data_IF_158448864666
#
_entry.id   IF_158448864666
#
_cell.length_a   1.000
_cell.length_b   1.000
_cell.length_c   1.000
_cell.angle_alpha   90.00
_cell.angle_beta   90.00
_cell.angle_gamma   90.00
#
_symmetry.space_group_name_H-M   'P 1'
#
loop_
_entity.id
_entity.type
_entity.pdbx_description
1 polymer ?
#
# COMPACT_ATOMS: atom_id res chain seq x y z
N UNK A 1 -2.02 15.95 -22.74
CA UNK A 1 -1.84 15.14 -21.41
C UNK A 1 -0.38 15.34 -21.45
N UNK A 2 0.38 15.48 -20.05
CA UNK A 2 1.63 15.50 -19.67
C UNK A 2 1.65 13.52 -19.65
N UNK A 3 2.92 13.47 -20.30
CA UNK A 3 3.64 11.54 -20.55
C UNK A 3 4.06 11.49 -19.31
N UNK A 4 4.27 12.14 -17.95
CA UNK A 4 4.47 11.47 -16.61
C UNK A 4 3.52 11.38 -15.67
N UNK A 5 2.21 12.64 -16.08
CA UNK A 5 1.28 12.24 -15.70
C UNK A 5 0.61 10.86 -15.76
N UNK A 6 0.21 10.40 -17.01
CA UNK A 6 -0.07 9.42 -17.88
C UNK A 6 0.61 7.99 -17.25
N UNK A 7 1.65 7.95 -17.22
CA UNK A 7 2.56 7.09 -16.85
C UNK A 7 2.40 6.59 -15.29
N UNK A 8 2.14 7.72 -14.61
CA UNK A 8 1.76 7.55 -13.08
C UNK A 8 0.21 6.83 -12.47
N UNK A 9 -0.86 7.41 -13.40
CA UNK A 9 -1.89 6.77 -13.04
C UNK A 9 -1.54 5.33 -13.98
N UNK A 10 -1.21 5.06 -15.08
CA UNK A 10 -1.16 3.26 -15.49
C UNK A 10 -0.68 2.87 -14.36
N UNK A 11 0.86 3.31 -13.63
CA UNK A 11 1.48 2.75 -12.82
C UNK A 11 0.29 2.58 -11.78
N UNK A 12 -0.50 3.28 -11.38
CA UNK A 12 -1.35 2.95 -9.74
C UNK A 12 -2.15 1.93 -9.94
N UNK A 13 -3.05 2.14 -11.21
CA UNK A 13 -3.80 1.14 -12.24
C UNK A 13 -3.18 -0.30 -11.99
N UNK A 14 -1.93 -0.60 -12.60
CA UNK A 14 -1.40 -1.65 -12.02
C UNK A 14 -0.93 -2.19 -10.78
N UNK A 15 -0.83 -1.12 -10.09
CA UNK A 15 -0.37 -1.94 -8.72
C UNK A 15 -1.59 -1.84 -8.18
N UNK A 16 -2.85 -1.59 -8.29
CA UNK A 16 -4.09 -1.52 -7.74
C UNK A 16 -4.42 -3.07 -7.05
N UNK A 17 -4.34 -3.97 -7.76
CA UNK A 17 -4.45 -5.32 -7.50
C UNK A 17 -3.61 -5.89 -6.50
N UNK A 18 -2.08 -4.91 -6.00
CA UNK A 18 -1.27 -5.43 -5.32
C UNK A 18 -1.67 -4.44 -3.88
N UNK A 19 -2.22 -3.63 -4.04
CA UNK A 19 -2.47 -2.33 -2.61
C UNK A 19 -3.41 -3.33 -1.89
N UNK A 20 -3.96 -3.85 -1.58
CA UNK A 20 -4.81 -5.09 -0.30
C UNK A 20 -3.21 -5.97 -0.04
N UNK A 21 -2.76 -6.47 -0.72
CA UNK A 21 -1.72 -7.17 -0.32
C UNK A 21 -0.88 -6.36 0.16
N UNK A 22 -0.24 -5.43 -0.14
CA UNK A 22 0.87 -4.14 0.52
C UNK A 22 0.35 -3.47 1.83
N UNK A 23 -0.89 -3.26 1.77
CA UNK A 23 -1.68 -2.79 3.44
C UNK A 23 -1.88 -3.50 4.02
N UNK A 24 -1.70 -5.39 3.90
CA UNK A 24 -2.08 -6.33 4.84
C UNK A 24 -0.26 -6.56 5.43
N UNK A 25 0.84 -6.45 4.10
CA UNK A 25 1.92 -7.15 4.66
C UNK A 25 2.65 -5.48 5.66
N UNK A 26 1.93 -4.20 5.32
CA UNK A 26 2.35 -3.28 6.28
C UNK A 26 1.72 -3.40 8.36
N UNK A 27 0.91 -3.72 8.13
CA UNK A 27 0.42 -4.18 9.23
C UNK A 27 0.82 -5.17 10.26
N UNK A 28 0.98 -6.39 9.18
CA UNK A 28 1.93 -7.46 9.87
C UNK A 28 3.48 -6.95 10.67
N UNK A 29 4.00 -5.87 9.28
CA UNK A 29 5.12 -4.93 10.44
C UNK A 29 4.72 -4.39 11.56
N UNK A 30 3.89 -3.67 11.53
CA UNK A 30 3.52 -2.98 12.64
C UNK A 30 3.30 -3.71 13.74
N UNK A 31 2.37 -4.75 13.61
CA UNK A 31 2.19 -5.92 14.63
C UNK A 31 3.55 -6.47 15.35
N UNK A 32 4.90 -6.47 13.84
CA UNK A 32 6.00 -7.87 14.43
C UNK A 32 6.64 -6.44 15.16
N UNK A 33 6.39 -5.35 15.31
CA UNK A 33 7.01 -3.74 15.97
C UNK A 33 6.60 -4.14 17.49
N UNK A 34 5.50 -4.17 17.20
CA UNK A 34 4.65 -4.07 18.39
C UNK A 34 4.59 -4.98 19.68
N UNK A 35 4.72 -6.50 18.40
CA UNK A 35 5.04 -7.98 19.98
C UNK A 35 6.43 -7.80 20.21
N UNK A 36 7.59 -7.72 19.21
CA UNK A 36 9.08 -7.38 19.70
C UNK A 36 9.63 -6.64 20.69
N UNK A 37 8.49 -5.65 21.13
CA UNK A 37 9.18 -4.57 22.22
C UNK A 37 7.81 -4.57 23.66
N UNK A 38 6.86 -6.01 23.48
CA UNK A 38 6.34 -6.26 24.37
C UNK A 38 6.82 -7.06 25.96
N UNK A 39 8.50 -6.84 25.56
CA UNK A 39 9.51 -7.64 25.91
C UNK A 39 10.18 -6.82 27.59
N UNK A 40 9.16 -6.75 28.48
CA UNK A 40 9.42 -6.30 29.93
C UNK A 40 8.80 -7.06 30.77
N UNK A 41 8.32 -8.35 30.48
CA UNK A 41 7.04 -9.41 31.40
C UNK A 41 8.21 -9.46 32.50
N UNK A 42 7.93 -8.92 33.80
CA UNK A 42 8.11 -9.03 35.18
C UNK A 42 9.74 -9.62 35.62
N UNK A 43 11.01 -8.97 35.50
CA UNK A 43 11.77 -9.23 35.81
C UNK A 43 12.04 -9.75 37.47
N UNK A 44 11.54 -10.87 37.79
CA UNK A 44 11.40 -11.86 39.08
C UNK A 44 12.63 -11.46 40.13
N UNK A 45 12.76 -10.25 40.88
CA UNK A 45 13.96 -9.82 41.63
C UNK A 45 14.46 -11.00 43.05
N UNK A 46 15.40 -11.80 42.11
CA UNK A 46 16.11 -12.64 43.19
C UNK A 46 17.01 -11.20 43.57
N UNK A 47 17.36 -11.17 44.71
CA UNK A 47 18.28 -10.78 45.70
C UNK A 47 19.72 -10.77 45.10
N UNK A 48 20.12 -9.91 44.55
CA UNK A 48 21.71 -9.71 44.38
C UNK A 48 22.38 -7.88 44.67
N UNK A 49 22.95 -9.11 46.12
CA UNK A 49 23.87 -7.39 47.00
C UNK A 49 25.41 -7.37 45.97
N UNK A 50 25.28 -6.39 45.37
CA UNK A 50 26.79 -5.89 44.72
C UNK A 50 27.00 -4.62 44.31
N UNK A 51 27.01 -3.64 44.46
CA UNK A 51 26.89 -2.20 43.59
C UNK A 51 27.45 -2.40 42.01
N UNK A 52 27.08 -2.11 41.38
CA UNK A 52 27.54 -1.72 39.89
C UNK A 52 27.20 -0.47 39.64
N UNK A 53 27.85 0.05 39.24
CA UNK A 53 28.08 1.77 38.85
C UNK A 53 27.32 1.23 37.15
N UNK A 54 25.98 1.75 36.69
CA UNK A 54 25.27 1.65 35.23
C UNK A 54 24.91 3.02 35.40
N UNK A 55 25.27 3.85 34.99
CA UNK A 55 24.56 4.94 34.18
C UNK A 55 23.32 5.02 33.66
N UNK A 56 22.71 3.82 33.47
CA UNK A 56 21.16 3.37 32.85
C UNK A 56 20.64 2.09 33.11
N UNK A 57 19.65 2.45 33.97
CA UNK A 57 18.89 1.27 33.80
C UNK A 57 18.47 0.17 32.50
N UNK A 58 18.44 -1.20 32.63
CA UNK A 58 17.71 -1.71 31.67
C UNK A 58 15.95 -1.07 31.16
N UNK A 59 15.58 -0.75 32.31
CA UNK A 59 14.30 -0.10 31.79
C UNK A 59 14.43 1.25 31.20
N UNK A 60 15.36 2.27 31.56
CA UNK A 60 15.86 3.14 30.93
C UNK A 60 16.17 3.65 29.45
N UNK A 61 16.63 2.21 29.37
CA UNK A 61 17.29 2.11 27.87
C UNK A 61 16.42 1.60 26.49
N UNK A 62 15.21 0.50 27.55
CA UNK A 62 14.61 -0.20 26.71
C UNK A 62 12.87 1.24 26.30
N UNK A 63 13.02 1.92 27.45
CA UNK A 63 12.15 3.16 27.65
C UNK A 63 12.26 4.11 25.99
N UNK A 64 13.83 4.41 26.26
CA UNK A 64 14.47 5.36 25.01
C UNK A 64 14.15 4.75 23.75
N UNK A 65 14.53 3.52 23.87
CA UNK A 65 14.83 2.88 22.32
C UNK A 65 13.05 2.57 21.85
N UNK A 66 12.19 2.86 22.92
CA UNK A 66 10.57 2.73 22.14
C UNK A 66 9.98 3.92 21.87
N UNK A 67 10.47 4.86 22.70
CA UNK A 67 10.27 6.53 22.16
C UNK A 67 11.21 7.03 20.69
N UNK A 68 12.12 6.55 21.09
CA UNK A 68 13.11 6.95 20.12
C UNK A 68 12.99 6.25 18.65
N UNK A 69 12.72 4.76 18.57
CA UNK A 69 12.90 4.28 17.25
C UNK A 69 11.36 3.39 17.08
N UNK A 70 10.76 2.92 18.12
CA UNK A 70 9.84 1.65 17.66
C UNK A 70 8.44 2.62 17.17
N UNK A 71 8.04 4.09 17.94
CA UNK A 71 7.20 4.57 17.69
C UNK A 71 7.23 5.39 16.95
N UNK A 72 8.73 5.80 16.01
CA UNK A 72 8.13 6.80 14.96
C UNK A 72 8.57 6.05 13.85
N UNK A 73 8.59 4.35 14.12
CA UNK A 73 8.69 3.47 12.91
C UNK A 73 7.12 3.03 12.93
N UNK A 74 6.45 2.98 13.55
CA UNK A 74 5.26 2.80 13.75
C UNK A 74 4.20 3.80 13.13
N UNK A 75 3.80 4.83 13.92
CA UNK A 75 3.62 5.92 13.03
C UNK A 75 4.45 6.33 11.58
N UNK A 76 5.27 6.23 10.97
CA UNK A 76 6.09 5.59 9.26
C UNK A 76 4.79 4.78 8.90
N UNK A 77 4.73 3.96 9.36
CA UNK A 77 4.10 2.57 8.66
C UNK A 77 2.64 3.26 8.56
N UNK A 78 2.05 3.37 9.70
CA UNK A 78 0.27 3.99 9.57
C UNK A 78 0.47 5.15 8.69
N UNK A 79 1.26 6.22 8.67
CA UNK A 79 1.03 6.79 7.26
C UNK A 79 0.84 6.49 5.94
N UNK A 80 1.74 5.20 5.83
CA UNK A 80 2.01 4.64 3.92
C UNK A 80 0.24 3.51 4.30
N UNK A 81 0.38 2.97 5.11
CA UNK A 81 -1.40 2.28 5.32
C UNK A 81 -2.12 3.12 5.37
N UNK A 82 -2.48 4.01 5.83
CA UNK A 82 -3.51 5.28 5.48
C UNK A 82 -3.02 5.75 4.12
N UNK A 83 -2.14 5.96 3.63
CA UNK A 83 -1.92 6.36 2.01
C UNK A 83 -2.44 5.56 1.33
N UNK A 84 -1.98 3.98 1.52
CA UNK A 84 -2.45 3.18 0.43
C UNK A 84 -3.84 2.97 0.24
N UNK A 85 -4.85 3.48 1.59
CA UNK A 85 -6.03 3.06 1.74
C UNK A 85 -6.84 3.85 1.47
N UNK A 86 -6.42 5.52 1.37
CA UNK A 86 -6.99 6.68 0.29
C UNK A 86 -6.57 6.01 -1.09
N UNK A 87 -5.10 5.68 -1.32
CA UNK A 87 -5.15 5.71 -2.77
C UNK A 87 -6.03 4.61 -3.79
N UNK A 88 -6.54 3.55 -2.55
CA UNK A 88 -7.73 2.64 -3.45
C UNK A 88 -8.67 2.98 -3.48
N UNK A 89 -9.10 3.51 -2.31
CA UNK A 89 -10.14 4.53 -2.15
C UNK A 89 -10.68 5.67 -3.32
N UNK A 90 -9.69 6.44 -3.76
CA UNK A 90 -9.55 7.24 -5.21
C UNK A 90 -9.65 6.85 -6.03
N UNK A 91 -9.07 5.26 -6.45
CA UNK A 91 -9.49 4.35 -7.55
C UNK A 91 -10.81 3.86 -7.78
N UNK A 92 -11.55 3.13 -6.58
CA UNK A 92 -12.85 3.27 -6.49
C UNK A 92 -13.47 3.87 -6.69
N UNK A 93 -13.52 5.31 -6.36
CA UNK A 93 -14.38 6.00 -6.43
C UNK A 93 -14.41 6.81 -7.70
N UNK A 94 -13.59 6.40 -8.85
CA UNK A 94 -12.70 6.91 -9.93
C UNK A 94 -13.45 6.12 -10.65
N UNK A 95 -13.58 4.82 -10.30
CA UNK A 95 -13.88 3.72 -10.82
C UNK A 95 -15.38 3.82 -11.04
N UNK A 96 -16.37 4.25 -9.97
CA UNK A 96 -17.63 4.62 -10.59
C UNK A 96 -18.25 5.66 -11.57
N UNK A 97 -17.35 6.83 -12.08
CA UNK A 97 -17.05 7.69 -13.10
C UNK A 97 -17.42 6.66 -14.51
N UNK A 98 -17.21 5.82 -14.65
CA UNK A 98 -16.37 4.96 -15.91
C UNK A 98 -17.87 4.22 -16.34
N UNK A 99 -17.79 4.49 -17.77
CA UNK A 99 -18.93 3.25 -18.55
C UNK A 99 -18.78 2.26 -18.07
N UNK A 100 -19.41 1.35 -18.25
CA UNK A 100 -19.88 -0.45 -17.65
C UNK A 100 -18.62 -0.93 -18.71
N UNK A 101 -18.77 -0.49 -19.95
CA UNK A 101 -17.48 -1.38 -20.80
C UNK A 101 -15.92 -0.57 -20.84
N UNK A 102 -16.23 0.87 -20.49
CA UNK A 102 -14.51 1.67 -19.69
C UNK A 102 -14.19 0.71 -18.81
N UNK A 103 -15.01 0.58 -17.40
CA UNK A 103 -14.45 -0.19 -16.75
C UNK A 103 -14.08 -2.03 -16.98
N UNK A 104 -15.37 -2.49 -17.77
CA UNK A 104 -14.65 -3.78 -18.19
C UNK A 104 -12.88 -4.02 -19.01
N UNK A 105 -12.98 -2.95 -19.80
CA UNK A 105 -11.51 -2.41 -20.34
C UNK A 105 -10.46 -2.74 -19.21
N UNK A 106 -10.66 -1.50 -18.19
CA UNK A 106 -10.14 -1.44 -16.99
C UNK A 106 -9.67 -2.74 -16.23
N UNK A 107 -10.59 -3.63 -16.19
CA UNK A 107 -10.55 -4.95 -15.25
C UNK A 107 -9.92 -5.66 -16.04
N UNK A 108 -10.25 -6.03 -16.91
CA UNK A 108 -9.44 -7.07 -18.26
C UNK A 108 -7.72 -6.30 -18.01
N UNK A 109 -7.88 -5.28 -18.49
CA UNK A 109 -6.09 -4.95 -18.46
C UNK A 109 -5.53 -4.62 -17.25
N UNK A 110 -5.82 -3.82 -16.48
CA UNK A 110 -5.17 -3.57 -15.25
C UNK A 110 -5.08 -4.62 -14.11
N UNK A 111 -6.51 -4.76 -13.61
CA UNK A 111 -6.86 -6.04 -12.58
C UNK A 111 -6.30 -7.36 -12.80
N UNK A 112 -6.39 -8.39 -14.49
CA UNK A 112 -5.87 -9.15 -14.59
C UNK A 112 -4.66 -9.59 -13.85
N UNK A 113 -4.49 -10.86 -13.74
CA UNK A 113 -3.24 -11.85 -13.13
C UNK A 113 -3.21 -12.98 -13.74
N UNK A 114 -2.64 -13.12 -14.80
CA UNK A 114 -1.46 -12.42 -15.24
C UNK A 114 -1.84 -11.22 -16.14
N UNK A 115 -1.53 -10.13 -16.90
CA UNK A 115 -1.37 -9.17 -17.80
C UNK A 115 -2.10 -9.54 -18.95
N UNK A 116 -3.14 -9.37 -19.25
CA UNK A 116 -3.85 -9.69 -20.93
C UNK A 116 -3.61 -8.92 -21.97
N UNK A 117 -2.92 -9.89 -22.80
CA UNK A 117 -2.42 -9.40 -24.14
C UNK A 117 -3.70 -8.35 -24.73
N UNK A 118 -3.38 -7.12 -25.67
CA UNK A 118 -4.49 -6.53 -26.22
C UNK A 118 -5.14 -7.70 -27.11
N UNK A 119 -4.97 -8.63 -27.91
CA UNK A 119 -5.48 -9.76 -28.30
C UNK A 119 -6.55 -10.08 -27.75
N UNK A 120 -5.88 -10.72 -26.74
CA UNK A 120 -7.01 -11.24 -25.70
C UNK A 120 -7.91 -10.49 -25.32
N UNK A 121 -7.94 -8.91 -24.48
CA UNK A 121 -8.95 -7.91 -24.95
C UNK A 121 -9.85 -7.97 -25.90
N UNK A 122 -9.05 -7.91 -26.94
CA UNK A 122 -10.12 -7.98 -28.16
C UNK A 122 -11.16 -8.75 -28.41
N UNK A 123 -10.88 -9.89 -27.89
CA UNK A 123 -11.70 -11.14 -28.59
C UNK A 123 -12.84 -11.02 -27.18
N UNK A 124 -12.53 -11.23 -26.14
CA UNK A 124 -12.92 -10.68 -24.94
C UNK A 124 -14.38 -9.85 -24.59
N UNK A 125 -14.01 -8.41 -25.58
CA UNK A 125 -14.94 -7.13 -25.92
C UNK A 125 -15.40 -7.30 -27.07
N UNK A 126 -15.04 -8.17 -27.86
CA UNK A 126 -15.16 -7.80 -29.54
C UNK A 126 -15.23 -6.91 -30.04
N UNK A 127 -14.00 -6.50 -29.61
CA UNK A 127 -13.58 -4.93 -30.06
C UNK A 127 -11.90 -4.73 -30.87
N UNK A 128 -12.01 -3.96 -32.10
CA UNK A 128 -10.61 -3.68 -32.37
C UNK A 128 -9.66 -3.08 -31.65
N UNK A 129 -8.73 -3.55 -31.34
CA UNK A 129 -7.54 -3.31 -30.91
C UNK A 129 -7.23 -2.00 -30.81
N UNK A 130 -7.10 -1.39 -31.93
CA UNK A 130 -7.24 -0.25 -31.88
C UNK A 130 -8.27 1.18 -31.30
N UNK A 131 -9.68 0.54 -31.12
CA UNK A 131 -10.60 1.07 -31.00
C UNK A 131 -10.32 1.12 -28.98
N UNK A 132 -9.72 -0.18 -28.85
CA UNK A 132 -9.96 -0.32 -27.00
C UNK A 132 -8.28 0.90 -27.01
N UNK A 133 -7.39 0.99 -27.42
CA UNK A 133 -5.75 1.80 -27.18
C UNK A 133 -6.77 3.53 -27.17
N UNK A 134 -7.65 3.68 -28.02
CA UNK A 134 -7.84 5.17 -28.15
C UNK A 134 -9.21 4.92 -26.95
N UNK A 135 -9.82 4.34 -26.66
CA UNK A 135 -10.67 4.15 -24.81
C UNK A 135 -10.00 3.87 -24.10
N UNK A 136 -8.59 3.41 -23.83
CA UNK A 136 -7.77 3.11 -22.72
C UNK A 136 -7.16 4.76 -22.66
N UNK A 137 -6.48 5.93 -23.65
CA UNK A 137 -6.16 7.19 -23.49
C UNK A 137 -7.05 7.64 -22.93
N UNK A 138 -8.48 8.09 -23.30
CA UNK A 138 -9.31 8.36 -22.73
C UNK A 138 -9.97 7.94 -21.25
N UNK A 139 -9.51 7.20 -20.91
CA UNK A 139 -10.07 6.19 -19.34
C UNK A 139 -8.87 7.09 -18.45
N UNK A 140 -7.98 7.35 -18.88
CA UNK A 140 -6.36 7.63 -18.52
C UNK A 140 -6.40 9.10 -17.65
N UNK A 141 -6.52 9.51 -19.12
CA UNK A 141 -7.28 10.97 -19.25
C UNK A 141 -8.76 11.39 -18.35
N UNK A 142 -9.48 10.99 -18.12
CA UNK A 142 -10.42 11.02 -17.21
C UNK A 142 -9.65 10.93 -15.62
N UNK A 143 -9.16 9.27 -15.17
CA UNK A 143 -9.02 9.14 -14.33
C UNK A 143 -7.74 10.20 -13.43
N UNK A 144 -7.04 10.58 -13.95
CA UNK A 144 -6.07 11.73 -14.44
C UNK A 144 -6.33 13.22 -13.92
N UNK A 145 -7.83 13.22 -14.26
CA UNK A 145 -8.79 14.58 -13.32
C UNK A 145 -8.91 14.33 -12.20
N UNK A 146 -9.38 13.15 -11.85
CA UNK A 146 -10.27 12.81 -10.70
C UNK A 146 -9.17 12.08 -9.33
N UNK A 147 -7.92 12.40 -9.89
CA UNK A 147 -7.23 11.01 -8.88
C UNK A 147 -6.08 12.23 -8.89
#
# INVERSE_FOLDING_TARGET
>A
MDDRVFKKIESDLYNYKYLNVKIENLKIKVEDISNSYDGCTAISYEERTGKTNKFNSSVENEVVNRIENAMPAIGELERKITYYINLKKKIDNALTVLSPMQRQLVELRYFSFPTRSWVSIERDLHMNKDYCCTKRKEVITLLSKLI
#
